data_IF_548594962801
#
_entry.id   IF_548594962801
#
_cell.length_a   1.000
_cell.length_b   1.000
_cell.length_c   1.000
_cell.angle_alpha   90.00
_cell.angle_beta   90.00
_cell.angle_gamma   90.00
#
_symmetry.space_group_name_H-M   'P 1'
#
loop_
_entity.id
_entity.type
_entity.pdbx_description
1 polymer ?
#
# COMPACT_ATOMS: atom_id res chain seq x y z
N UNK A 1 -29.86 -27.15 19.48
CA UNK A 1 -30.25 -26.22 20.71
C UNK A 1 -29.01 -24.90 20.95
N UNK A 2 -29.58 -23.79 20.23
CA UNK A 2 -27.98 -22.66 20.32
C UNK A 2 -28.44 -22.49 21.72
N UNK A 3 -29.81 -22.52 22.73
CA UNK A 3 -29.16 -21.80 23.90
C UNK A 3 -28.42 -23.11 25.18
N UNK A 4 -28.43 -24.02 24.37
CA UNK A 4 -28.01 -25.36 25.39
C UNK A 4 -26.19 -25.33 24.72
N UNK A 5 -26.22 -24.40 24.05
CA UNK A 5 -24.56 -24.54 23.21
C UNK A 5 -24.18 -25.84 22.78
N UNK A 6 -25.06 -26.45 22.14
CA UNK A 6 -25.81 -27.74 21.03
C UNK A 6 -25.49 -27.70 19.55
N UNK A 7 -24.81 -27.03 19.05
CA UNK A 7 -24.92 -27.14 17.10
C UNK A 7 -23.65 -27.95 16.77
N UNK A 8 -24.03 -28.18 15.34
CA UNK A 8 -23.50 -29.29 14.82
C UNK A 8 -22.16 -28.40 14.32
N UNK A 9 -20.57 -28.99 14.32
CA UNK A 9 -20.06 -27.79 13.33
C UNK A 9 -20.14 -27.22 12.12
N UNK A 10 -19.81 -26.48 12.16
CA UNK A 10 -20.04 -25.60 10.62
C UNK A 10 -18.69 -26.25 9.76
N UNK A 11 -19.60 -26.96 8.52
CA UNK A 11 -18.74 -28.10 7.80
C UNK A 11 -17.36 -27.18 7.59
N UNK A 12 -16.17 -27.76 7.18
CA UNK A 12 -15.04 -27.62 6.56
C UNK A 12 -15.10 -26.35 5.47
N UNK A 13 -15.80 -26.72 4.80
CA UNK A 13 -16.36 -26.21 2.91
C UNK A 13 -16.77 -24.99 3.07
N UNK A 14 -17.30 -24.62 3.74
CA UNK A 14 -18.03 -23.10 4.73
C UNK A 14 -17.09 -22.40 4.98
N UNK A 15 -16.35 -21.41 4.26
CA UNK A 15 -15.54 -20.55 4.90
C UNK A 15 -15.77 -18.95 4.21
N UNK A 16 -14.82 -17.78 4.42
CA UNK A 16 -15.47 -16.96 4.25
C UNK A 16 -16.63 -15.86 5.00
N UNK A 17 -16.94 -15.26 4.36
CA UNK A 17 -18.20 -14.22 5.40
C UNK A 17 -19.33 -14.72 5.77
N UNK A 18 -19.39 -15.79 5.17
CA UNK A 18 -20.76 -16.62 5.25
C UNK A 18 -20.69 -17.69 6.86
N UNK A 19 -19.23 -17.80 6.98
CA UNK A 19 -18.91 -18.93 7.84
C UNK A 19 -18.85 -17.99 8.91
N UNK A 20 -18.20 -16.81 9.01
CA UNK A 20 -18.36 -15.72 10.20
C UNK A 20 -20.03 -15.03 10.85
N UNK A 21 -21.05 -15.07 9.39
CA UNK A 21 -21.95 -14.73 9.63
C UNK A 21 -22.47 -15.90 10.70
N UNK A 22 -22.44 -17.33 9.68
CA UNK A 22 -23.15 -18.02 10.81
C UNK A 22 -22.65 -18.37 11.49
N UNK A 23 -21.57 -17.80 12.27
CA UNK A 23 -21.03 -17.86 13.78
C UNK A 23 -21.32 -17.26 14.52
N UNK A 24 -21.57 -15.60 14.07
CA UNK A 24 -22.56 -14.46 14.77
C UNK A 24 -23.76 -15.06 15.04
N UNK A 25 -24.61 -15.82 14.33
CA UNK A 25 -25.51 -16.08 14.42
C UNK A 25 -26.02 -17.09 15.68
N UNK A 26 -24.70 -18.18 16.05
CA UNK A 26 -24.78 -19.19 16.65
C UNK A 26 -24.27 -18.83 17.85
N UNK A 27 -24.19 -17.49 18.45
CA UNK A 27 -23.88 -17.20 19.50
C UNK A 27 -24.59 -17.10 20.50
N UNK A 28 -24.25 -17.55 21.90
CA UNK A 28 -24.55 -18.11 22.92
C UNK A 28 -25.61 -16.78 22.96
N UNK A 29 -25.02 -15.67 23.47
CA UNK A 29 -25.67 -14.25 24.02
C UNK A 29 -26.59 -13.88 22.75
N UNK A 30 -27.59 -14.07 23.29
CA UNK A 30 -28.99 -13.53 22.09
C UNK A 30 -28.42 -12.26 21.72
N UNK A 31 -28.29 -10.86 22.36
CA UNK A 31 -27.85 -10.14 22.17
C UNK A 31 -26.46 -9.92 21.47
N UNK A 32 -25.76 -10.42 21.46
CA UNK A 32 -24.65 -10.76 20.84
C UNK A 32 -24.88 -11.16 19.24
N UNK A 33 -25.72 -11.57 18.99
CA UNK A 33 -26.11 -12.26 17.54
C UNK A 33 -26.53 -10.79 16.71
N UNK A 34 -26.33 -10.76 15.23
CA UNK A 34 -26.84 -9.89 14.78
C UNK A 34 -27.90 -9.65 13.89
N UNK A 35 -28.38 -8.32 14.37
CA UNK A 35 -29.81 -8.09 13.69
C UNK A 35 -29.94 -8.13 12.10
N UNK A 36 -31.24 -8.01 11.75
CA UNK A 36 -31.91 -8.30 10.88
C UNK A 36 -31.59 -7.37 10.02
N UNK A 37 -31.42 -5.99 10.63
CA UNK A 37 -30.74 -4.78 9.28
C UNK A 37 -29.20 -5.79 9.06
N UNK A 38 -28.61 -5.77 9.79
CA UNK A 38 -27.36 -6.40 9.65
C UNK A 38 -26.67 -7.62 8.78
N UNK A 39 -27.95 -8.24 9.16
CA UNK A 39 -27.98 -9.44 8.25
C UNK A 39 -28.79 -9.13 6.41
N UNK A 40 -29.10 -8.15 6.15
CA UNK A 40 -29.37 -7.67 5.25
C UNK A 40 -28.40 -7.18 4.49
N UNK A 41 -28.16 -6.09 5.49
CA UNK A 41 -26.58 -5.72 4.73
C UNK A 41 -25.20 -6.52 4.31
N UNK A 42 -25.68 -7.72 4.64
CA UNK A 42 -24.46 -9.09 4.03
C UNK A 42 -24.81 -9.31 2.90
N UNK A 43 -23.14 -9.37 1.95
CA UNK A 43 -22.98 -9.09 0.50
C UNK A 43 -23.82 -10.65 0.22
N UNK A 44 -23.87 -11.51 1.10
CA UNK A 44 -24.84 -13.10 0.45
C UNK A 44 -26.60 -12.65 0.69
N UNK A 45 -26.88 -12.11 1.40
CA UNK A 45 -28.48 -11.27 1.29
C UNK A 45 -28.88 -10.44 0.42
N UNK A 46 -27.64 -9.59 0.28
CA UNK A 46 -27.92 -8.59 -1.36
C UNK A 46 -28.02 -9.69 -2.34
N UNK A 47 -27.08 -10.51 -2.69
CA UNK A 47 -27.15 -11.39 -3.39
C UNK A 47 -28.56 -12.32 -4.00
N UNK A 48 -28.61 -12.77 -2.74
CA UNK A 48 -30.16 -13.60 -2.92
C UNK A 48 -31.34 -12.10 -2.74
N UNK A 49 -31.34 -11.12 -2.43
CA UNK A 49 -32.00 -10.20 -3.01
C UNK A 49 -32.69 -9.55 -3.96
N UNK A 50 -31.26 -9.40 -4.60
CA UNK A 50 -30.98 -9.47 -6.40
C UNK A 50 -31.37 -10.38 -7.14
N UNK A 51 -31.27 -11.18 -6.81
CA UNK A 51 -31.46 -12.70 -7.16
C UNK A 51 -33.33 -13.16 -7.67
N UNK A 52 -33.80 -12.82 -6.18
CA UNK A 52 -35.24 -12.72 -5.88
C UNK A 52 -36.09 -11.84 -7.16
N UNK A 53 -35.68 -10.92 -7.35
CA UNK A 53 -36.24 -9.33 -7.56
C UNK A 53 -36.36 -9.60 -9.14
N UNK A 54 -36.07 -10.91 -9.72
CA UNK A 54 -36.04 -10.58 -10.89
C UNK A 54 -37.15 -11.92 -11.76
N UNK A 55 -38.18 -12.84 -10.21
CA UNK A 55 -38.73 -13.69 -10.71
C UNK A 55 -40.32 -13.78 -10.17
N UNK A 56 -41.09 -12.80 -10.88
CA UNK A 56 -42.00 -12.90 -11.27
C UNK A 56 -42.58 -13.52 -12.40
N UNK A 57 -42.42 -14.96 -12.07
CA UNK A 57 -43.08 -16.17 -12.80
C UNK A 57 -41.82 -17.00 -13.41
N UNK A 58 -42.33 -18.97 -13.70
CA UNK A 58 -41.84 -19.90 -13.90
C UNK A 58 -40.41 -20.69 -14.04
N UNK A 59 -40.43 -21.40 -12.96
CA UNK A 59 -39.34 -22.74 -12.91
C UNK A 59 -38.44 -22.61 -13.65
N UNK A 60 -37.18 -23.26 -13.34
CA UNK A 60 -36.16 -24.11 -13.75
C UNK A 60 -35.48 -23.78 -14.84
N UNK A 61 -34.84 -22.70 -15.39
CA UNK A 61 -33.63 -22.83 -16.29
C UNK A 61 -32.42 -22.63 -15.37
N UNK A 62 -30.99 -23.23 -15.48
CA UNK A 62 -30.02 -22.18 -14.86
C UNK A 62 -29.74 -20.75 -15.74
N UNK A 63 -30.16 -19.92 -15.68
CA UNK A 63 -29.70 -18.55 -16.08
C UNK A 63 -28.32 -18.79 -16.21
N UNK A 64 -27.73 -18.18 -17.91
CA UNK A 64 -26.21 -17.98 -17.92
C UNK A 64 -26.20 -16.45 -17.11
N UNK A 65 -25.47 -16.97 -15.75
CA UNK A 65 -24.63 -16.04 -14.99
C UNK A 65 -23.67 -15.39 -15.68
N UNK A 66 -24.22 -14.58 -16.71
CA UNK A 66 -22.42 -13.90 -17.41
C UNK A 66 -21.58 -13.71 -16.81
N UNK A 67 -20.26 -14.25 -16.68
CA UNK A 67 -19.13 -14.32 -15.58
C UNK A 67 -18.50 -13.42 -15.77
N UNK A 68 -18.89 -12.57 -16.64
CA UNK A 68 -18.39 -10.60 -16.73
C UNK A 68 -19.12 -9.72 -16.25
N UNK A 69 -20.08 -10.07 -15.89
CA UNK A 69 -21.08 -9.35 -14.29
C UNK A 69 -20.77 -9.36 -13.65
N UNK A 70 -20.38 -10.53 -13.18
CA UNK A 70 -19.95 -11.21 -11.84
C UNK A 70 -18.63 -10.85 -11.34
N UNK A 71 -17.94 -10.95 -12.26
CA UNK A 71 -16.07 -10.39 -12.32
C UNK A 71 -16.16 -9.08 -12.20
N UNK A 72 -16.64 -8.15 -12.98
CA UNK A 72 -17.51 -7.14 -12.84
C UNK A 72 -17.70 -5.82 -11.58
N UNK A 73 -19.13 -7.17 -11.14
CA UNK A 73 -19.37 -7.00 -9.98
C UNK A 73 -18.22 -7.13 -8.62
N UNK A 74 -17.43 -7.90 -8.65
CA UNK A 74 -16.76 -8.68 -7.56
C UNK A 74 -15.37 -7.33 -7.77
N UNK A 75 -14.98 -7.27 -8.95
CA UNK A 75 -13.81 -6.33 -9.23
C UNK A 75 -14.38 -4.95 -8.71
N UNK A 76 -15.81 -4.23 -9.01
CA UNK A 76 -16.01 -3.04 -8.17
C UNK A 76 -16.13 -3.02 -6.96
N UNK A 77 -16.29 -4.12 -5.81
CA UNK A 77 -15.99 -4.13 -4.33
C UNK A 77 -14.53 -4.25 -3.92
N UNK A 78 -13.97 -5.00 -4.33
CA UNK A 78 -12.53 -5.36 -4.63
C UNK A 78 -11.47 -3.76 -4.75
N UNK A 79 -12.04 -2.91 -4.68
CA UNK A 79 -11.44 -1.43 -5.60
C UNK A 79 -11.68 -0.42 -5.28
N UNK A 80 -12.35 -0.42 -3.61
CA UNK A 80 -12.45 1.01 -2.92
C UNK A 80 -11.17 1.46 -2.63
N UNK A 81 -9.98 1.77 -3.91
CA UNK A 81 -8.78 2.53 -3.70
C UNK A 81 -9.30 3.87 -3.46
N UNK A 82 -8.84 3.96 -2.28
CA UNK A 82 -8.93 5.88 -1.80
C UNK A 82 -7.75 6.40 -2.37
N UNK A 83 -8.11 7.05 -3.48
CA UNK A 83 -7.22 8.24 -4.01
C UNK A 83 -6.56 9.33 -2.74
N UNK A 84 -5.43 9.40 -2.39
CA UNK A 84 -5.09 10.48 -1.50
C UNK A 84 -4.48 11.60 -2.30
N UNK A 85 -4.49 12.92 -2.38
CA UNK A 85 -3.68 13.76 -2.99
C UNK A 85 -2.62 14.01 -2.17
N UNK A 86 -1.45 13.91 -3.08
CA UNK A 86 0.02 14.22 -2.58
C UNK A 86 0.14 15.09 -1.93
N UNK A 87 0.79 15.37 -0.68
CA UNK A 87 1.36 17.21 0.13
C UNK A 87 2.81 17.23 -0.17
N UNK A 88 3.63 17.77 -0.83
CA UNK A 88 4.96 18.02 -0.99
C UNK A 88 5.62 18.93 0.12
N UNK A 89 6.25 18.50 0.94
CA UNK A 89 6.55 19.40 2.10
C UNK A 89 7.99 20.18 1.47
N UNK A 90 7.74 21.29 0.64
CA UNK A 90 8.60 22.06 0.32
C UNK A 90 9.64 22.85 1.28
N UNK A 91 10.47 22.66 1.62
CA UNK A 91 11.38 23.75 2.76
C UNK A 91 11.64 25.12 2.25
N UNK A 92 12.44 24.98 0.78
CA UNK A 92 12.14 26.43 0.00
C UNK A 92 12.35 26.34 -1.28
N UNK A 93 11.35 27.49 -1.72
CA UNK A 93 10.77 27.36 -3.33
C UNK A 93 11.98 27.53 -4.00
N UNK A 94 13.01 28.20 -3.74
CA UNK A 94 14.43 27.67 -4.80
C UNK A 94 15.25 26.77 -5.39
N UNK A 95 14.34 25.70 -4.55
CA UNK A 95 14.84 24.30 -5.10
C UNK A 95 13.79 23.33 -5.42
N UNK A 96 12.70 23.74 -5.98
CA UNK A 96 12.19 23.28 -6.72
C UNK A 96 10.46 23.80 -6.79
N UNK A 97 9.56 23.59 -7.38
CA UNK A 97 8.07 23.42 -7.32
C UNK A 97 7.32 22.12 -7.41
N UNK A 98 5.89 22.72 -7.14
CA UNK A 98 4.97 21.27 -6.74
C UNK A 98 4.20 22.15 -8.59
N UNK A 99 3.66 21.44 -9.27
CA UNK A 99 2.56 21.17 -9.80
C UNK A 99 1.82 20.03 -10.31
N UNK A 100 0.74 20.30 -9.56
CA UNK A 100 -0.53 19.07 -9.13
C UNK A 100 0.20 18.32 -8.21
N UNK A 101 0.64 16.33 -9.14
CA UNK A 101 1.27 15.40 -8.11
C UNK A 101 2.88 15.69 -8.51
N UNK A 102 2.85 16.54 -9.70
CA UNK A 102 4.31 16.27 -9.85
C UNK A 102 5.34 17.74 -9.11
N UNK A 103 6.59 17.09 -8.84
CA UNK A 103 7.23 18.10 -8.31
C UNK A 103 8.74 18.38 -9.53
N UNK A 104 9.02 19.46 -9.33
CA UNK A 104 9.95 19.86 -10.55
C UNK A 104 11.16 20.13 -10.08
N UNK A 105 12.32 20.25 -9.77
CA UNK A 105 13.42 20.33 -8.91
C UNK A 105 14.35 21.88 -10.31
N UNK A 106 14.64 22.74 -9.54
CA UNK A 106 14.91 24.07 -9.71
C UNK A 106 16.05 23.90 -10.97
N UNK A 107 15.92 24.78 -12.14
CA UNK A 107 16.98 25.04 -13.05
C UNK A 107 17.96 25.98 -13.34
N UNK A 108 17.97 26.45 -11.49
CA UNK A 108 19.52 27.22 -11.20
C UNK A 108 21.13 26.46 -10.88
N UNK A 109 20.37 25.31 -10.25
CA UNK A 109 21.53 24.61 -9.87
C UNK A 109 21.66 22.51 -9.66
N UNK A 110 22.29 22.16 -9.73
CA UNK A 110 22.62 21.20 -9.23
C UNK A 110 22.62 20.96 -7.55
N UNK A 111 21.81 19.92 -7.18
CA UNK A 111 21.58 20.24 -5.74
C UNK A 111 20.95 18.94 -4.62
N UNK A 112 21.20 18.57 -3.70
CA UNK A 112 20.23 17.87 -2.94
C UNK A 112 18.71 18.19 -2.62
N UNK A 113 17.84 17.03 -3.54
CA UNK A 113 16.40 17.80 -2.90
C UNK A 113 15.83 16.15 -2.58
N UNK A 114 15.71 16.35 -1.18
CA UNK A 114 14.68 15.52 -0.39
C UNK A 114 13.41 16.26 -0.45
N UNK A 115 12.43 15.11 -0.61
CA UNK A 115 10.60 15.91 -0.72
C UNK A 115 10.00 14.61 -0.13
N UNK A 116 9.63 15.16 1.39
CA UNK A 116 8.81 14.38 2.08
C UNK A 116 7.27 14.73 1.45
N UNK A 117 6.51 13.42 1.85
CA UNK A 117 5.05 13.30 1.04
C UNK A 117 4.29 13.51 2.18
N UNK A 118 3.11 14.21 2.71
CA UNK A 118 2.15 14.35 3.36
C UNK A 118 0.45 13.29 2.71
N UNK A 119 -0.38 12.73 3.27
CA UNK A 119 -0.19 12.80 4.66
C UNK A 119 0.68 11.44 5.25
N UNK A 120 0.67 11.80 6.60
CA UNK A 120 1.63 10.71 7.44
C UNK A 120 0.36 9.53 7.20
N UNK A 121 1.48 8.52 7.50
CA UNK A 121 1.00 6.89 7.50
C UNK A 121 1.10 6.52 8.75
N UNK A 122 -0.42 5.47 9.52
CA UNK A 122 0.19 5.54 10.90
C UNK A 122 -0.65 3.95 10.70
N UNK A 123 -1.80 3.75 9.79
CA UNK A 123 -2.96 2.65 10.07
C UNK A 123 -3.00 2.52 8.63
N UNK A 124 -3.49 1.21 8.28
CA UNK A 124 -4.11 0.38 7.35
C UNK A 124 -2.93 0.14 6.38
N UNK A 125 -3.21 0.21 4.99
CA UNK A 125 -2.08 -0.44 3.89
C UNK A 125 -1.98 1.01 3.38
N UNK A 126 -0.95 1.50 2.49
CA UNK A 126 -0.72 2.52 1.89
C UNK A 126 0.18 2.04 0.50
N UNK A 127 -0.13 2.97 -1.15
CA UNK A 127 0.38 2.46 -2.02
C UNK A 127 1.06 3.63 -2.23
N UNK A 128 2.47 3.95 -2.51
CA UNK A 128 3.12 5.06 -3.30
C UNK A 128 3.54 5.06 -4.25
N UNK A 129 3.87 5.70 -5.36
CA UNK A 129 4.04 4.98 -6.65
C UNK A 129 4.61 6.82 -7.52
N UNK A 130 5.68 6.35 -7.86
CA UNK A 130 6.43 7.48 -8.29
C UNK A 130 6.74 7.26 -9.86
N UNK A 131 7.08 7.77 -10.75
CA UNK A 131 7.75 7.67 -11.98
C UNK A 131 8.50 9.07 -12.40
N UNK A 132 10.33 9.11 -11.94
CA UNK A 132 11.00 9.71 -12.32
C UNK A 132 11.58 10.22 -13.81
N UNK A 133 12.07 11.67 -13.97
CA UNK A 133 11.37 12.28 -15.32
C UNK A 133 13.16 13.35 -15.47
N UNK A 134 14.16 13.10 -16.43
CA UNK A 134 15.78 13.69 -16.88
C UNK A 134 16.16 13.74 -15.05
N UNK A 135 16.42 12.65 -14.83
CA UNK A 135 17.34 12.35 -13.63
C UNK A 135 18.53 12.38 -14.21
N UNK A 136 18.98 12.37 -15.73
CA UNK A 136 19.98 11.87 -16.19
C UNK A 136 21.15 10.93 -15.59
N UNK A 137 19.82 9.67 -14.81
CA UNK A 137 20.34 8.46 -14.04
C UNK A 137 20.88 8.53 -13.17
N UNK A 138 20.80 9.82 -12.39
CA UNK A 138 21.79 10.00 -11.07
C UNK A 138 21.11 10.02 -9.79
N UNK A 139 21.43 9.39 -9.11
CA UNK A 139 21.06 9.77 -7.32
C UNK A 139 19.31 9.61 -7.38
N UNK A 140 18.84 8.88 -8.24
CA UNK A 140 17.55 8.67 -7.91
C UNK A 140 17.17 7.80 -7.07
N UNK A 141 16.24 8.50 -5.68
CA UNK A 141 16.08 7.41 -4.54
C UNK A 141 14.62 7.97 -3.85
N UNK A 142 13.84 7.00 -3.40
CA UNK A 142 12.66 6.96 -3.00
C UNK A 142 12.57 5.73 -1.19
N UNK A 143 11.55 6.20 -0.58
CA UNK A 143 11.53 5.40 0.26
C UNK A 143 10.47 5.49 1.34
N UNK A 144 10.93 5.10 2.38
CA UNK A 144 10.05 6.22 3.88
C UNK A 144 10.91 6.37 4.69
N UNK A 145 10.26 7.35 5.31
CA UNK A 145 10.88 7.93 6.74
C UNK A 145 10.14 7.44 7.83
N UNK A 146 10.78 8.05 9.42
CA UNK A 146 9.77 7.97 10.25
C UNK A 146 9.39 9.30 10.17
N UNK A 147 7.93 9.17 11.01
CA UNK A 147 7.50 10.62 10.80
C UNK A 147 8.17 11.58 11.62
N UNK A 148 9.27 11.40 12.61
CA UNK A 148 9.83 12.48 13.33
C UNK A 148 10.68 13.15 12.05
N UNK A 149 11.24 12.87 11.18
CA UNK A 149 12.18 12.90 10.12
C UNK A 149 11.51 14.24 9.31
N UNK A 150 12.66 15.49 9.51
CA UNK A 150 12.62 16.45 8.42
C UNK A 150 13.52 16.84 7.49
N UNK A 151 13.54 16.83 6.37
CA UNK A 151 14.54 17.14 5.30
C UNK A 151 14.58 18.64 4.98
N UNK A 152 15.75 19.24 5.46
CA UNK A 152 15.94 20.94 5.00
C UNK A 152 16.37 20.64 3.56
N UNK A 153 16.59 22.36 3.32
CA UNK A 153 16.73 22.36 2.49
C UNK A 153 18.95 22.01 1.54
N UNK A 154 18.63 21.61 0.73
CA UNK A 154 20.17 21.31 0.22
C UNK A 154 20.67 19.88 1.17
N UNK A 155 19.72 19.30 1.34
CA UNK A 155 20.01 17.63 2.33
C UNK A 155 19.80 16.76 1.63
N UNK A 156 20.18 15.92 1.89
CA UNK A 156 20.18 14.07 1.60
C UNK A 156 19.43 13.70 2.42
N UNK A 157 18.48 12.71 2.22
CA UNK A 157 17.86 11.42 3.27
C UNK A 157 18.67 11.39 4.55
N UNK A 158 19.68 10.55 4.37
CA UNK A 158 20.48 10.27 5.21
C UNK A 158 20.91 11.43 6.12
N UNK A 159 21.30 12.79 5.80
CA UNK A 159 21.85 14.04 6.83
C UNK A 159 20.93 14.41 7.63
N UNK A 160 21.43 15.26 8.28
CA UNK A 160 20.63 15.72 9.98
C UNK A 160 20.32 15.06 10.76
N UNK A 161 20.92 13.65 10.52
CA UNK A 161 20.62 12.92 12.01
C UNK A 161 19.59 11.70 11.43
N UNK A 162 19.04 11.61 9.98
CA UNK A 162 18.28 10.74 9.30
C UNK A 162 18.83 9.61 9.21
N UNK A 163 19.85 9.24 9.11
CA UNK A 163 20.63 7.96 9.21
C UNK A 163 19.78 6.41 9.09
N UNK A 164 19.61 6.58 11.12
CA UNK A 164 19.22 5.40 11.25
C UNK A 164 17.19 5.80 11.08
N UNK A 165 16.57 6.45 10.62
CA UNK A 165 15.67 6.73 10.21
C UNK A 165 14.92 6.72 8.96
N UNK A 166 15.82 6.52 7.82
CA UNK A 166 15.11 6.36 6.75
C UNK A 166 15.42 4.94 6.14
N UNK A 167 14.72 4.34 5.08
CA UNK A 167 15.03 3.50 4.78
C UNK A 167 15.36 4.21 2.97
N UNK A 168 16.23 3.72 2.16
CA UNK A 168 16.56 4.56 0.91
C UNK A 168 16.36 3.45 0.07
N UNK A 169 15.88 3.55 -1.18
CA UNK A 169 15.74 2.21 -2.26
C UNK A 169 16.25 3.24 -3.26
N UNK A 170 17.66 2.63 -3.72
CA UNK A 170 18.51 3.34 -4.77
C UNK A 170 17.86 3.09 -6.01
N UNK A 171 18.62 3.98 -7.04
CA UNK A 171 18.30 3.73 -8.88
C UNK A 171 19.27 2.81 -9.00
N UNK A 172 20.27 2.21 -8.19
CA UNK A 172 21.24 1.14 -8.26
C UNK A 172 20.53 -0.11 -8.27
N UNK A 173 19.46 -0.43 -7.14
CA UNK A 173 18.97 -1.83 -6.91
C UNK A 173 19.24 -1.68 -5.06
N UNK A 174 19.93 -0.96 -4.87
CA UNK A 174 20.80 -1.02 -3.08
C UNK A 174 19.13 -0.37 -1.88
N UNK A 175 18.81 -1.22 -1.43
CA UNK A 175 18.18 -1.02 -0.25
C UNK A 175 19.16 -0.68 1.01
N UNK A 176 19.08 0.76 1.48
CA UNK A 176 19.71 1.19 2.32
C UNK A 176 18.87 1.48 3.86
N UNK A 177 19.84 1.45 4.70
CA UNK A 177 19.45 2.18 6.17
C UNK A 177 20.34 2.14 6.65
N UNK A 178 20.61 1.90 8.36
CA UNK A 178 22.16 1.99 8.76
C UNK A 178 23.24 1.67 8.09
N UNK A 179 22.62 0.36 6.91
CA UNK A 179 24.07 -0.34 6.01
C UNK A 179 23.54 0.74 5.10
N UNK A 180 25.01 0.36 4.17
CA UNK A 180 24.82 0.92 3.02
C UNK A 180 25.33 -0.09 1.75
N UNK A 181 24.55 0.21 0.87
CA UNK A 181 24.85 -0.64 -0.50
C UNK A 181 24.69 -2.07 -0.74
N UNK A 182 23.44 -1.79 0.21
CA UNK A 182 22.49 -3.48 0.37
C UNK A 182 22.09 -4.43 -0.47
N UNK A 183 22.45 -5.23 -1.29
CA UNK A 183 22.16 -5.76 -2.88
C UNK A 183 20.97 -6.56 -2.43
N UNK A 184 20.31 -6.87 -3.87
CA UNK A 184 19.25 -7.77 -3.82
C UNK A 184 18.12 -7.30 -4.85
N UNK A 185 17.86 -5.97 -4.61
CA UNK A 185 16.72 -5.61 -5.98
C UNK A 185 17.48 -5.42 -7.16
N UNK A 186 16.53 -5.19 -7.87
CA UNK A 186 16.81 -4.70 -9.48
C UNK A 186 16.76 -3.19 -9.00
N UNK A 187 17.83 -3.18 -10.20
CA UNK A 187 18.08 -1.24 -10.80
C UNK A 187 16.87 -0.78 -11.55
N UNK A 188 16.81 0.62 -11.30
CA UNK A 188 15.74 1.37 -12.38
C UNK A 188 15.79 2.27 -12.71
N UNK A 189 15.38 2.52 -13.94
CA UNK A 189 15.75 3.90 -14.73
C UNK A 189 14.17 5.38 -14.75
N UNK A 190 14.55 6.27 -15.24
CA UNK A 190 13.33 7.09 -15.73
C UNK A 190 12.63 6.47 -16.59
N UNK A 191 11.12 7.21 -16.17
CA UNK A 191 10.37 6.49 -16.83
C UNK A 191 9.39 4.96 -16.58
N UNK A 192 10.47 4.41 -15.69
CA UNK A 192 9.81 3.34 -15.04
C UNK A 192 8.86 3.65 -13.69
N UNK A 193 7.97 2.79 -13.05
CA UNK A 193 6.93 3.34 -12.19
C UNK A 193 7.92 2.69 -10.92
N UNK A 194 8.07 3.08 -9.95
CA UNK A 194 8.55 2.40 -8.44
C UNK A 194 7.71 3.15 -7.51
N UNK A 195 7.49 1.57 -6.89
CA UNK A 195 6.20 1.74 -5.46
C UNK A 195 6.74 1.24 -4.76
N UNK A 196 6.06 1.88 -3.31
CA UNK A 196 6.27 1.33 -1.93
C UNK A 196 4.95 0.98 -1.75
N UNK A 197 4.81 -0.57 -0.76
CA UNK A 197 3.57 -0.78 -0.39
C UNK A 197 4.13 -0.75 1.35
N UNK A 198 3.70 0.04 1.98
CA UNK A 198 3.22 -0.12 3.39
C UNK A 198 2.43 -1.17 3.60
N UNK A 199 2.56 -1.78 5.06
CA UNK A 199 1.48 -2.88 5.62
C UNK A 199 1.58 -2.23 7.09
N UNK A 200 0.85 -1.24 7.57
CA UNK A 200 1.11 -0.88 9.49
C UNK A 200 -0.19 -2.26 10.00
N UNK A 201 -0.34 -2.87 9.22
CA UNK A 201 -1.45 -4.01 10.09
C UNK A 201 -0.58 -5.61 9.68
N UNK A 202 0.40 -5.87 9.62
CA UNK A 202 1.12 -6.54 9.91
C UNK A 202 1.90 -6.20 11.43
N UNK A 203 2.49 -7.41 11.77
CA UNK A 203 2.99 -7.45 13.08
C UNK A 203 3.91 -8.89 12.99
N UNK A 204 5.53 -8.12 12.77
CA UNK A 204 5.78 -6.83 12.62
C UNK A 204 5.42 -6.29 11.13
N UNK A 205 5.16 -4.62 11.22
CA UNK A 205 4.67 -3.71 10.10
C UNK A 205 5.93 -3.57 8.79
N UNK A 206 5.92 -3.44 7.60
CA UNK A 206 6.45 -3.80 6.93
C UNK A 206 6.16 -2.83 5.87
N UNK A 207 7.62 -2.73 4.78
CA UNK A 207 7.36 -2.00 3.45
C UNK A 207 8.30 -3.14 2.62
N UNK A 208 7.26 -3.39 1.40
CA UNK A 208 7.51 -3.92 0.34
C UNK A 208 7.95 -2.91 -1.24
N UNK A 209 8.95 -3.00 -2.37
CA UNK A 209 9.16 -2.19 -3.05
C UNK A 209 9.05 -2.82 -4.38
N UNK A 210 8.29 -2.33 -5.47
CA UNK A 210 8.39 -2.66 -6.46
C UNK A 210 8.82 -1.48 -8.10
N UNK A 211 9.36 -2.43 -8.92
CA UNK A 211 9.78 -1.66 -9.89
C UNK A 211 8.70 -2.41 -11.46
N UNK A 212 8.16 -1.53 -12.04
CA UNK A 212 6.89 -1.88 -12.60
C UNK A 212 6.21 -3.01 -12.56
N UNK A 213 5.87 -3.07 -11.13
CA UNK A 213 4.63 -3.40 -10.97
C UNK A 213 5.27 -5.36 -10.64
N UNK A 214 6.68 -5.41 -10.37
CA UNK A 214 7.52 -6.54 -9.94
C UNK A 214 7.67 -5.98 -8.45
N UNK A 215 7.43 -6.68 -7.42
CA UNK A 215 7.93 -7.17 -6.10
C UNK A 215 9.63 -7.42 -5.97
N UNK A 216 10.23 -6.59 -5.68
CA UNK A 216 11.39 -6.37 -5.36
C UNK A 216 11.85 -7.54 -3.87
N UNK A 217 13.03 -8.58 -3.69
CA UNK A 217 12.99 -9.33 -3.09
C UNK A 217 13.52 -9.05 -1.75
N UNK A 218 14.02 -8.23 -1.41
CA UNK A 218 14.46 -7.10 -0.39
C UNK A 218 13.40 -6.37 0.03
N UNK A 219 12.88 -6.03 1.53
CA UNK A 219 11.75 -5.60 2.05
C UNK A 219 12.39 -5.27 3.68
N UNK A 220 11.79 -4.33 3.69
CA UNK A 220 11.89 -4.12 5.32
C UNK A 220 10.83 -4.32 6.68
N UNK A 221 11.10 -4.97 7.60
CA UNK A 221 10.18 -4.89 8.54
C UNK A 221 10.61 -4.81 9.88
N UNK A 222 9.60 -4.42 10.74
CA UNK A 222 9.74 -3.64 12.01
C UNK A 222 9.69 -2.09 11.82
N UNK A 223 9.23 -1.15 10.66
CA UNK A 223 8.67 0.15 10.50
C UNK A 223 8.22 0.52 11.51
N UNK A 224 8.41 1.92 11.20
CA UNK A 224 7.83 3.03 13.11
C UNK A 224 6.63 2.87 12.68
N UNK A 225 5.75 3.13 13.72
CA UNK A 225 4.30 3.40 13.66
C UNK A 225 4.10 4.41 12.82
N UNK A 226 4.45 5.35 12.48
CA UNK A 226 3.98 6.68 11.79
C UNK A 226 5.26 7.41 11.00
N UNK A 227 5.47 6.76 9.60
CA UNK A 227 6.06 7.30 8.79
C UNK A 227 5.28 8.08 7.47
N UNK A 228 6.53 8.85 7.03
CA UNK A 228 6.07 9.54 5.53
C UNK A 228 7.03 8.52 4.36
N UNK A 229 6.18 8.86 3.30
CA UNK A 229 6.91 8.34 2.22
C UNK A 229 7.69 9.22 1.79
N UNK A 230 8.91 9.62 1.03
CA UNK A 230 9.60 10.61 0.30
C UNK A 230 10.73 9.97 -1.09
N UNK A 231 10.71 11.10 -1.78
CA UNK A 231 10.95 11.16 -2.93
C UNK A 231 12.73 11.87 -2.89
N UNK A 232 13.66 12.07 -3.91
CA UNK A 232 14.79 12.59 -3.83
C UNK A 232 15.39 13.14 -5.20
N UNK A 233 15.88 13.98 -5.58
CA UNK A 233 16.38 14.16 -6.85
C UNK A 233 17.61 15.20 -6.73
N UNK A 234 18.46 15.33 -7.80
CA UNK A 234 19.56 16.23 -7.58
C UNK A 234 19.76 17.18 -8.89
N UNK A 235 19.61 16.56 -10.20
CA UNK A 235 19.69 17.21 -11.44
C UNK A 235 19.14 18.09 -11.72
N UNK A 236 19.28 19.82 -11.48
CA UNK A 236 18.54 20.80 -12.50
C UNK A 236 17.59 20.30 -13.63
N UNK A 237 16.42 20.98 -13.32
CA UNK A 237 15.11 20.38 -14.13
C UNK A 237 14.51 18.76 -14.25
N UNK A 238 15.18 17.72 -13.46
CA UNK A 238 14.81 16.81 -12.98
C UNK A 238 13.71 16.44 -11.74
N UNK A 239 13.04 16.01 -12.20
CA UNK A 239 11.24 15.76 -11.75
C UNK A 239 11.48 14.43 -11.37
N UNK A 240 9.94 14.01 -10.33
CA UNK A 240 9.14 13.03 -10.21
C UNK A 240 7.44 13.38 -9.99
N UNK A 241 6.84 12.50 -10.81
CA UNK A 241 5.15 12.41 -10.43
C UNK A 241 4.96 11.60 -9.58
N UNK A 242 4.22 11.77 -8.41
CA UNK A 242 3.07 10.69 -7.99
C UNK A 242 2.05 10.29 -8.58
N UNK A 243 1.89 9.07 -9.15
CA UNK A 243 1.20 8.74 -10.18
C UNK A 243 -0.22 7.71 -9.11
N UNK A 244 -0.12 7.16 -8.18
CA UNK A 244 -0.51 6.50 -6.95
C UNK A 244 -0.06 7.02 -5.54
N UNK A 245 -1.14 7.51 -5.17
CA UNK A 245 -1.01 7.61 -3.76
C UNK A 245 -2.38 7.23 -3.21
N UNK A 246 -2.45 6.33 -2.55
CA UNK A 246 -3.53 5.52 -2.45
C UNK A 246 -3.94 4.44 -0.81
N UNK A 247 -4.83 4.52 -0.25
CA UNK A 247 -4.93 3.50 0.53
C UNK A 247 -5.62 2.43 -0.10
N UNK A 248 -4.70 0.79 0.57
CA UNK A 248 -5.44 -0.48 -0.22
C UNK A 248 -6.46 -1.06 0.82
N UNK A 249 -6.99 -1.96 0.48
CA UNK A 249 -8.13 -2.58 1.21
C UNK A 249 -7.20 -4.11 1.69
N UNK A 250 -6.57 -4.37 0.70
CA UNK A 250 -5.66 -5.77 0.79
C UNK A 250 -4.02 -6.28 0.48
N UNK A 251 -3.46 -6.27 0.67
CA UNK A 251 -1.94 -6.70 0.32
C UNK A 251 -1.76 -7.83 0.27
N UNK A 252 -1.25 -8.32 -0.70
CA UNK A 252 -0.62 -9.49 -1.34
C UNK A 252 0.37 -9.40 -1.83
N UNK A 253 1.77 -10.57 -1.34
CA UNK A 253 2.92 -9.82 -1.73
C UNK A 253 3.05 -11.23 -2.47
N UNK A 254 3.55 -10.57 -3.85
CA UNK A 254 4.06 -11.83 -5.09
C UNK A 254 5.34 -12.84 -3.64
N UNK A 255 5.10 -14.14 -4.13
CA UNK A 255 5.97 -14.86 -3.54
C UNK A 255 6.81 -15.22 -4.39
N UNK A 256 8.39 -14.22 -4.42
CA UNK A 256 9.34 -13.99 -4.82
C UNK A 256 10.58 -14.92 -3.98
N UNK A 257 11.23 -15.88 -4.54
CA UNK A 257 12.37 -16.75 -3.99
C UNK A 257 13.44 -15.93 -4.01
N UNK A 258 13.85 -16.40 -2.99
CA UNK A 258 14.92 -15.31 -2.43
C UNK A 258 14.96 -14.25 -1.53
N UNK A 259 13.54 -14.01 -1.16
CA UNK A 259 13.47 -12.92 -0.32
C UNK A 259 13.83 -12.64 0.91
N UNK A 260 14.04 -11.26 1.29
CA UNK A 260 14.94 -11.25 2.38
C UNK A 260 13.90 -9.81 3.08
N UNK A 261 13.78 -10.34 4.51
CA UNK A 261 13.02 -9.37 5.23
C UNK A 261 13.94 -8.62 6.04
N UNK A 262 14.57 -7.38 5.71
CA UNK A 262 15.37 -6.90 6.85
C UNK A 262 14.91 -6.01 7.84
N UNK A 263 15.91 -6.16 9.01
CA UNK A 263 14.95 -5.62 9.93
C UNK A 263 15.54 -4.29 10.21
N UNK A 264 14.57 -3.24 10.69
CA UNK A 264 14.65 -2.04 10.81
C UNK A 264 15.28 -1.72 12.32
N UNK A 265 16.01 -1.06 12.12
CA UNK A 265 16.81 -0.24 13.10
C UNK A 265 18.06 -1.35 13.63
N UNK A 266 18.42 -2.46 12.36
CA UNK A 266 19.93 -3.25 12.52
C UNK A 266 20.50 -2.98 10.99
N UNK A 267 21.79 -3.50 11.56
CA UNK A 267 23.15 -4.07 10.25
C UNK A 267 22.19 -4.85 9.55
N UNK A 268 22.07 -4.62 8.19
CA UNK A 268 21.64 -5.68 7.35
C UNK A 268 23.05 -6.55 6.54
N UNK A 269 22.98 -7.96 6.09
CA UNK A 269 23.99 -8.48 5.51
C UNK A 269 24.05 -8.70 4.00
#
# INVERSE_FOLDING_TARGET
>A
NIKAGKYKEIPAYVHGELREMLISMLNLDASRRPTVDILLQSDIMELVKSSNANSSSSRNQPIPVDKAKQEAIIVRRETQIVQTTPIFIIKKESYGKQYGNKFVHSDKFNNQCTIAIDPVINEGIARFEVVFENSGRFLIILGIADASCSFAAGRQPADDGNIEKTVRYYQSGYLDHITNDTKGNRSYEDGQRISAIVDMTSNPRKVVFYVDDIEQPNFVIGIPSKIRFWAYTYYQSSSFTVTKFERLVQFTSQEIVGSKALQWGKSWK
#
